data_IF_525161568435
#
_entry.id   IF_525161568435
#
_cell.length_a   1.000
_cell.length_b   1.000
_cell.length_c   1.000
_cell.angle_alpha   90.00
_cell.angle_beta   90.00
_cell.angle_gamma   90.00
#
_symmetry.space_group_name_H-M   'P 1'
#
loop_
_entity.id
_entity.type
_entity.pdbx_description
1 polymer ?
#
# COMPACT_ATOMS: atom_id res chain seq x y z
N UNK A 1 -2.03 12.08 -22.29
CA UNK A 1 -1.73 12.13 -20.55
C UNK A 1 -3.32 12.61 -19.86
N UNK A 2 -3.74 11.23 -19.25
CA UNK A 2 -4.84 11.29 -18.38
C UNK A 2 -5.18 12.83 -17.61
N UNK A 3 -5.59 13.81 -18.31
CA UNK A 3 -6.12 15.07 -17.40
C UNK A 3 -6.79 15.10 -16.28
N UNK A 4 -7.24 13.94 -15.93
CA UNK A 4 -8.11 13.75 -14.46
C UNK A 4 -8.09 12.84 -13.75
N UNK A 5 -6.48 11.92 -13.77
CA UNK A 5 -6.36 11.22 -12.42
C UNK A 5 -6.31 12.28 -10.96
N UNK A 6 -7.49 11.79 -10.11
CA UNK A 6 -7.88 12.21 -8.93
C UNK A 6 -7.61 11.17 -8.14
N UNK A 7 -8.02 11.81 -6.54
CA UNK A 7 -8.15 10.90 -5.30
C UNK A 7 -9.11 9.73 -5.61
N UNK A 8 -10.22 9.95 -6.51
CA UNK A 8 -11.58 9.31 -6.30
C UNK A 8 -10.73 8.26 -7.43
N UNK A 9 -10.30 8.93 -8.79
CA UNK A 9 -10.05 7.41 -9.57
C UNK A 9 -8.99 6.48 -9.38
N UNK A 10 -7.81 7.13 -8.64
CA UNK A 10 -7.20 5.90 -7.59
C UNK A 10 -7.43 4.94 -7.12
N UNK A 11 -8.55 5.65 -5.89
CA UNK A 11 -9.57 4.46 -5.11
C UNK A 11 -10.63 3.79 -6.13
N UNK A 12 -10.89 4.07 -6.98
CA UNK A 12 -11.99 3.31 -7.70
C UNK A 12 -10.74 1.99 -8.13
N UNK A 13 -9.74 2.63 -8.76
CA UNK A 13 -8.39 1.82 -9.34
C UNK A 13 -8.19 0.51 -8.22
N UNK A 14 -8.21 1.17 -7.07
CA UNK A 14 -7.60 0.12 -6.21
C UNK A 14 -8.35 -1.04 -5.28
N UNK A 15 -9.57 -0.11 -5.48
CA UNK A 15 -10.66 -1.31 -5.23
C UNK A 15 -11.05 -1.81 -6.17
N UNK A 16 -10.53 -2.01 -7.08
CA UNK A 16 -10.78 -3.25 -8.39
C UNK A 16 -9.69 -4.21 -8.65
N UNK A 17 -8.32 -4.12 -8.42
CA UNK A 17 -7.46 -4.69 -8.28
C UNK A 17 -7.88 -5.80 -7.61
N UNK A 18 -7.39 -7.39 -8.31
CA UNK A 18 -7.02 -8.51 -7.45
C UNK A 18 -5.89 -8.96 -6.93
N UNK A 19 -5.79 -9.48 -6.39
CA UNK A 19 -4.87 -9.81 -4.83
C UNK A 19 -3.71 -10.30 -5.75
N UNK A 20 -2.49 -9.35 -5.27
CA UNK A 20 -1.27 -9.92 -5.69
C UNK A 20 -0.86 -8.61 -6.94
N UNK A 21 -1.62 -8.10 -7.58
CA UNK A 21 -2.41 -7.19 -8.66
C UNK A 21 -1.37 -5.65 -8.38
N UNK A 22 -0.58 -5.06 -9.42
CA UNK A 22 0.09 -3.59 -9.29
C UNK A 22 -0.33 -2.79 -9.75
N UNK A 23 -1.02 -1.78 -9.25
CA UNK A 23 -1.12 -0.53 -9.78
C UNK A 23 0.14 0.52 -9.50
N UNK A 24 0.79 1.09 -10.89
CA UNK A 24 1.87 2.14 -10.72
C UNK A 24 0.94 3.13 -11.16
N UNK A 25 1.27 4.26 -9.97
CA UNK A 25 1.37 5.89 -10.22
C UNK A 25 2.72 6.73 -10.94
N UNK A 26 3.03 7.62 -11.52
CA UNK A 26 3.61 8.46 -11.82
C UNK A 26 4.24 9.28 -10.54
N UNK A 27 5.62 9.45 -10.33
CA UNK A 27 5.96 10.46 -9.77
C UNK A 27 4.85 11.70 -9.21
N UNK A 28 4.95 12.44 -10.56
CA UNK A 28 3.92 13.53 -10.94
C UNK A 28 2.49 13.17 -10.21
N UNK A 29 1.99 12.45 -10.79
CA UNK A 29 0.03 11.74 -10.19
C UNK A 29 0.69 12.02 -8.41
N UNK A 30 1.69 11.37 -7.73
CA UNK A 30 2.14 11.21 -6.53
C UNK A 30 1.82 12.49 -5.74
N UNK A 31 3.08 13.71 -6.47
CA UNK A 31 2.77 14.42 -6.08
C UNK A 31 1.65 15.63 -5.95
N UNK A 32 1.01 15.52 -7.11
CA UNK A 32 -0.41 16.03 -7.28
C UNK A 32 -1.38 15.65 -6.63
N UNK A 33 -1.22 14.54 -6.48
CA UNK A 33 -2.11 13.62 -5.26
C UNK A 33 -2.34 14.13 -3.72
N UNK A 34 -0.99 13.63 -3.13
CA UNK A 34 -0.36 13.35 -1.75
C UNK A 34 0.65 14.87 -1.70
N UNK A 35 1.33 15.58 -2.38
CA UNK A 35 1.85 16.37 -1.98
C UNK A 35 3.75 15.89 -2.19
N UNK A 36 4.67 16.67 -1.67
CA UNK A 36 5.89 16.47 -1.12
C UNK A 36 6.62 16.62 -0.15
N UNK A 37 5.27 16.68 1.03
CA UNK A 37 5.42 17.25 2.03
C UNK A 37 6.55 16.07 2.87
N UNK A 38 7.03 16.33 4.41
CA UNK A 38 7.35 14.87 5.10
C UNK A 38 6.59 13.92 5.46
N UNK A 39 4.99 14.31 5.00
CA UNK A 39 3.86 13.82 5.63
C UNK A 39 3.11 12.40 4.52
N UNK A 40 3.61 13.32 3.03
CA UNK A 40 2.98 12.75 2.22
C UNK A 40 3.46 11.20 1.91
N UNK A 41 4.57 10.60 2.40
CA UNK A 41 4.46 9.51 1.92
C UNK A 41 3.88 8.78 3.46
N UNK A 42 3.39 9.40 4.68
CA UNK A 42 2.80 8.73 5.75
C UNK A 42 1.32 8.32 5.31
N UNK A 43 0.87 9.79 4.46
CA UNK A 43 -0.57 9.43 3.97
C UNK A 43 -1.02 8.65 2.92
N UNK A 44 0.57 8.56 1.93
CA UNK A 44 0.39 7.47 0.65
C UNK A 44 -0.12 5.91 1.66
N UNK A 45 0.83 6.09 2.45
CA UNK A 45 0.76 4.09 3.20
C UNK A 45 -0.40 4.18 3.74
N UNK A 46 -0.90 4.82 4.66
CA UNK A 46 -2.62 5.16 5.69
C UNK A 46 -3.74 4.92 4.10
N UNK A 47 -3.39 5.52 3.34
CA UNK A 47 -4.04 5.15 2.06
C UNK A 47 -4.40 3.80 1.24
N UNK A 48 -3.21 3.04 0.82
CA UNK A 48 -2.96 2.06 0.36
C UNK A 48 -3.16 0.99 1.13
N UNK A 49 -3.28 1.45 2.96
CA UNK A 49 -3.65 0.37 3.82
C UNK A 49 -5.59 0.27 4.06
N UNK A 50 -5.82 1.49 3.76
CA UNK A 50 -7.08 1.56 3.36
C UNK A 50 -8.35 0.89 2.67
N UNK A 51 -7.30 0.61 1.19
CA UNK A 51 -7.55 -0.23 0.33
C UNK A 51 -7.17 -1.50 0.13
N UNK A 52 -6.60 -1.87 0.78
CA UNK A 52 -5.76 -3.42 1.25
C UNK A 52 -5.13 -3.24 -0.05
N UNK A 53 -3.76 -2.22 0.09
CA UNK A 53 -2.62 -2.37 -0.68
C UNK A 53 -2.23 -1.79 0.22
N UNK A 54 -0.21 -2.27 -0.24
CA UNK A 54 1.06 -1.91 0.00
C UNK A 54 1.36 -0.85 -0.56
N UNK A 55 2.09 0.54 -0.89
CA UNK A 55 2.79 1.17 -1.24
C UNK A 55 4.10 1.33 -1.07
N UNK A 56 4.89 1.06 -2.26
CA UNK A 56 6.26 0.89 -2.83
C UNK A 56 6.87 1.54 -3.32
N UNK A 57 7.38 2.88 -2.74
CA UNK A 57 8.42 3.95 -3.18
C UNK A 57 9.51 3.19 -4.40
N UNK A 58 9.45 3.89 -5.87
CA UNK A 58 10.53 3.51 -6.28
C UNK A 58 10.86 4.49 -7.41
N UNK A 59 12.60 4.95 -8.48
CA UNK A 59 12.65 6.35 -8.61
C UNK A 59 12.27 7.13 -9.00
N UNK A 60 11.11 6.68 -9.46
CA UNK A 60 10.17 8.04 -10.36
C UNK A 60 8.71 7.66 -10.20
N UNK A 61 8.03 6.95 -9.40
CA UNK A 61 6.74 6.26 -9.51
C UNK A 61 6.46 5.53 -8.19
N UNK A 62 5.60 5.53 -7.91
CA UNK A 62 4.63 4.77 -6.17
C UNK A 62 3.48 3.02 -6.95
N UNK A 63 4.10 2.62 -6.44
CA UNK A 63 3.95 1.20 -6.69
C UNK A 63 2.63 0.65 -5.55
N UNK A 64 1.56 0.49 -5.92
CA UNK A 64 0.36 0.15 -5.04
C UNK A 64 0.23 -1.46 -5.22
N UNK A 65 0.37 -1.95 -4.67
CA UNK A 65 0.48 -3.92 -4.30
C UNK A 65 -0.95 -4.08 -3.59
N UNK A 66 -2.02 -5.00 -4.54
CA UNK A 66 -3.48 -5.28 -3.18
C UNK A 66 -2.16 -6.77 -2.63
N UNK A 67 -2.68 -6.69 -1.48
CA UNK A 67 -2.01 -7.78 -0.18
C UNK A 67 -3.83 -8.45 -0.19
N UNK A 68 -3.69 -9.67 -0.09
CA UNK A 68 -4.76 -10.65 0.42
C UNK A 68 -5.30 -10.31 1.99
N UNK A 69 -6.38 -9.74 2.37
CA UNK A 69 -6.59 -9.72 3.71
C UNK A 69 -6.54 -10.78 4.50
N UNK A 70 -6.40 -12.21 3.89
CA UNK A 70 -6.01 -13.58 4.79
C UNK A 70 -4.64 -13.02 4.97
N UNK A 71 -3.66 -12.26 4.38
CA UNK A 71 -2.71 -12.21 5.22
C UNK A 71 -2.12 -11.35 6.58
N UNK A 72 -3.40 -10.77 7.00
CA UNK A 72 -3.30 -10.57 8.06
C UNK A 72 -3.39 -11.43 9.52
N UNK A 73 -2.93 -12.75 9.13
CA UNK A 73 -2.18 -14.20 10.04
C UNK A 73 -1.00 -13.19 10.45
N UNK A 74 -1.23 -12.44 11.56
CA UNK A 74 0.05 -11.72 12.07
C UNK A 74 0.82 -13.26 12.30
N UNK A 75 2.35 -12.62 12.07
CA UNK A 75 3.20 -14.22 12.80
C UNK A 75 2.97 -14.23 14.26
N UNK A 76 2.15 -15.71 14.83
CA UNK A 76 1.57 -16.00 15.47
C UNK A 76 3.43 -16.39 15.97
N UNK A 77 4.01 -15.19 16.48
CA UNK A 77 5.05 -15.66 17.44
C UNK A 77 4.74 -16.71 18.36
N UNK A 78 5.32 -18.01 18.00
CA UNK A 78 5.15 -19.45 19.07
C UNK A 78 5.76 -19.03 19.78
N UNK A 79 5.46 -18.94 21.07
CA UNK A 79 6.20 -19.13 22.24
C UNK A 79 6.79 -20.54 21.94
N UNK A 80 8.24 -20.15 22.27
CA UNK A 80 9.15 -21.37 22.71
C UNK A 80 8.99 -22.10 23.62
N UNK A 81 8.52 -23.16 23.52
CA UNK A 81 7.97 -24.38 24.78
C UNK A 81 9.46 -24.22 24.69
N UNK A 82 10.08 -23.69 25.76
CA UNK A 82 11.31 -23.93 26.73
C UNK A 82 11.16 -24.62 28.36
N UNK A 83 10.09 -26.33 28.04
CA UNK A 83 10.01 -26.97 28.86
C UNK A 83 11.57 -27.14 29.82
N UNK A 84 12.14 -26.65 30.37
CA UNK A 84 13.39 -26.69 31.18
C UNK A 84 12.88 -28.08 32.64
N UNK A 85 13.01 -29.02 31.80
CA UNK A 85 12.55 -29.75 33.03
C UNK A 85 14.06 -29.78 33.89
N UNK A 86 13.94 -29.56 35.37
CA UNK A 86 14.88 -30.00 36.10
C UNK A 86 14.67 -29.70 37.54
#
# INVERSE_FOLDING_TARGET
MDTNFTLAALRSRLNRLETGTVLKISEHDYERLFGINEIAAANVAEFAKMHHCVSIPGAHAVYFRKWDADTRRSPQLVPDDSTISS
#
